data_IF_532532944263
#
_entry.id   IF_532532944263
#
_cell.length_a   1.000
_cell.length_b   1.000
_cell.length_c   1.000
_cell.angle_alpha   90.00
_cell.angle_beta   90.00
_cell.angle_gamma   90.00
#
_symmetry.space_group_name_H-M   'P 1'
#
loop_
_entity.id
_entity.type
_entity.pdbx_description
1 polymer ?
#
# COMPACT_ATOMS: atom_id res chain seq x y z
N UNK A 1 4.89 -14.94 -33.12
CA UNK A 1 3.58 -14.95 -32.94
C UNK A 1 3.08 -15.58 -31.54
N UNK A 2 3.92 -16.65 -31.99
CA UNK A 2 3.49 -17.61 -30.86
C UNK A 2 3.72 -17.44 -29.32
N UNK A 3 5.18 -16.07 -29.17
CA UNK A 3 5.43 -16.25 -27.73
C UNK A 3 4.27 -14.33 -27.40
N UNK A 4 4.04 -13.44 -28.69
CA UNK A 4 2.65 -12.99 -28.20
C UNK A 4 1.26 -13.61 -27.57
N UNK A 5 1.21 -14.59 -27.86
CA UNK A 5 0.45 -15.25 -27.76
C UNK A 5 0.05 -15.97 -26.56
N UNK A 6 1.32 -16.59 -26.16
CA UNK A 6 1.36 -16.77 -24.52
C UNK A 6 2.05 -15.38 -23.47
N UNK A 7 2.12 -14.56 -23.76
CA UNK A 7 1.95 -13.17 -23.18
C UNK A 7 0.33 -12.56 -23.48
N UNK A 8 -0.32 -13.04 -23.98
CA UNK A 8 -1.44 -12.27 -24.42
C UNK A 8 -2.64 -13.46 -23.86
N UNK A 9 -2.21 -14.79 -23.32
CA UNK A 9 -2.91 -15.64 -23.32
C UNK A 9 -2.82 -16.20 -21.38
N UNK A 10 -1.57 -15.97 -20.73
CA UNK A 10 -1.25 -15.65 -19.27
C UNK A 10 -1.93 -14.02 -19.00
N UNK A 11 -2.21 -12.96 -19.75
CA UNK A 11 -2.70 -11.75 -19.39
C UNK A 11 -4.14 -11.93 -19.40
N UNK A 12 -4.42 -12.78 -20.51
CA UNK A 12 -6.18 -12.77 -20.41
C UNK A 12 -6.37 -14.32 -19.34
N UNK A 13 -5.99 -14.71 -19.29
CA UNK A 13 -5.96 -15.73 -18.11
C UNK A 13 -6.21 -15.06 -16.57
N UNK A 14 -4.95 -13.91 -16.62
CA UNK A 14 -5.01 -13.09 -15.39
C UNK A 14 -5.97 -12.31 -15.55
N UNK A 15 -6.91 -11.89 -16.65
CA UNK A 15 -7.86 -10.63 -17.20
C UNK A 15 -9.30 -10.96 -16.69
N UNK A 16 -8.90 -12.44 -16.86
CA UNK A 16 -10.83 -13.63 -16.91
C UNK A 16 -10.92 -13.19 -16.00
N UNK A 17 -10.44 -13.28 -14.82
CA UNK A 17 -10.30 -13.20 -13.37
C UNK A 17 -10.74 -11.61 -12.30
N UNK A 18 -10.59 -10.79 -13.36
CA UNK A 18 -10.46 -9.31 -13.45
C UNK A 18 -10.91 -8.14 -14.16
N UNK A 19 -12.80 -7.70 -13.84
CA UNK A 19 -12.65 -6.72 -14.83
C UNK A 19 -13.16 -5.38 -13.57
N UNK A 20 -13.08 -4.44 -14.83
CA UNK A 20 -13.33 -3.09 -13.81
C UNK A 20 -13.91 -1.82 -13.38
N UNK A 21 -13.90 -0.91 -13.15
CA UNK A 21 -14.38 0.24 -12.80
C UNK A 21 -13.97 1.93 -12.51
N UNK A 22 -15.03 2.90 -12.83
CA UNK A 22 -14.41 4.44 -13.06
C UNK A 22 -14.61 5.17 -12.13
N UNK A 23 -13.44 6.20 -11.75
CA UNK A 23 -13.29 6.27 -10.12
C UNK A 23 -14.64 7.70 -9.90
N UNK A 24 -15.00 7.40 -8.59
CA UNK A 24 -15.83 8.71 -8.60
C UNK A 24 -14.73 8.96 -7.94
N UNK A 25 -14.51 10.57 -8.05
CA UNK A 25 -14.02 11.43 -7.39
C UNK A 25 -14.36 11.48 -5.72
N UNK A 26 -13.62 11.00 -4.50
CA UNK A 26 -14.21 10.92 -3.05
C UNK A 26 -14.47 12.69 -3.43
N UNK A 27 -15.44 12.80 -3.36
CA UNK A 27 -16.31 14.08 -1.79
C UNK A 27 -15.30 13.94 -1.01
N UNK A 28 -14.39 14.36 -0.96
CA UNK A 28 -13.96 14.69 0.40
C UNK A 28 -14.95 15.88 1.04
N UNK A 29 -15.63 15.60 1.69
CA UNK A 29 -16.63 16.10 2.59
C UNK A 29 -15.46 16.78 3.37
N UNK A 30 -15.10 17.89 3.07
CA UNK A 30 -14.16 18.34 3.68
C UNK A 30 -14.88 19.12 5.12
N UNK A 31 -15.25 18.53 6.19
CA UNK A 31 -15.39 18.99 7.27
C UNK A 31 -15.11 20.52 7.28
N UNK A 32 -15.88 21.64 6.74
CA UNK A 32 -15.90 23.00 6.45
C UNK A 32 -14.83 23.45 8.38
N UNK A 33 -13.67 23.13 7.91
CA UNK A 33 -12.69 23.83 9.40
C UNK A 33 -13.25 24.81 9.20
N UNK A 34 -13.86 25.85 10.34
CA UNK A 34 -13.70 27.02 10.75
C UNK A 34 -12.51 27.67 10.98
N UNK A 35 -12.42 28.37 10.19
CA UNK A 35 -11.18 29.14 9.75
C UNK A 35 -11.30 29.70 11.70
N UNK A 36 -9.98 29.35 12.15
CA UNK A 36 -9.63 30.96 12.99
C UNK A 36 -9.78 32.09 12.70
N UNK A 37 -9.74 33.02 13.03
CA UNK A 37 -10.15 34.40 12.80
C UNK A 37 -8.02 34.84 12.14
N UNK A 38 -7.26 34.24 12.27
CA UNK A 38 -5.88 34.57 12.60
C UNK A 38 -5.14 33.72 10.72
N UNK A 39 -6.12 33.63 10.35
CA UNK A 39 -6.13 32.63 8.72
C UNK A 39 -4.86 31.82 9.34
N UNK A 40 -5.08 30.69 10.21
CA UNK A 40 -4.18 29.84 10.61
C UNK A 40 -5.32 28.59 10.32
N UNK A 41 -4.60 27.49 10.10
CA UNK A 41 -5.32 25.72 10.30
C UNK A 41 -6.09 25.95 11.96
N UNK A 42 -7.13 25.97 11.81
CA UNK A 42 -7.67 25.19 12.91
C UNK A 42 -7.37 23.54 13.65
N UNK A 43 -6.65 24.45 14.19
CA UNK A 43 -5.92 22.68 15.36
C UNK A 43 -6.83 22.11 16.15
N UNK A 44 -6.93 20.75 16.08
CA UNK A 44 -8.00 19.75 16.53
C UNK A 44 -7.94 20.40 18.37
N UNK A 45 -9.01 19.80 19.15
CA UNK A 45 -9.34 20.21 19.71
C UNK A 45 -8.78 19.22 21.24
N UNK A 46 -7.61 19.24 22.19
CA UNK A 46 -7.39 18.48 22.65
C UNK A 46 -8.36 17.07 23.50
N UNK A 47 -9.51 17.64 23.65
CA UNK A 47 -10.85 16.79 24.02
C UNK A 47 -11.10 15.87 22.94
N UNK A 48 -10.63 16.45 21.47
CA UNK A 48 -10.94 15.74 20.53
C UNK A 48 -10.10 14.52 20.09
N UNK A 49 -8.72 14.96 19.70
CA UNK A 49 -7.83 14.35 20.34
C UNK A 49 -7.71 12.96 21.42
N UNK A 50 -7.95 13.15 22.63
CA UNK A 50 -8.36 12.21 23.49
C UNK A 50 -9.29 11.15 22.91
N UNK A 51 -10.44 11.41 22.81
CA UNK A 51 -11.45 10.44 22.37
C UNK A 51 -10.79 10.11 20.74
N UNK A 52 -10.40 9.94 20.11
CA UNK A 52 -9.31 9.70 19.28
C UNK A 52 -8.16 8.49 19.26
N UNK A 53 -7.30 8.52 20.57
CA UNK A 53 -6.78 7.81 21.23
C UNK A 53 -7.68 6.70 22.19
N UNK A 54 -8.38 7.19 22.63
CA UNK A 54 -9.14 5.92 23.50
C UNK A 54 -10.32 5.51 22.26
N UNK A 55 -10.25 5.84 21.04
CA UNK A 55 -10.75 4.94 20.03
C UNK A 55 -9.51 3.64 19.37
N UNK A 56 -8.37 3.71 19.96
CA UNK A 56 -7.38 3.01 19.39
C UNK A 56 -7.54 2.03 20.54
N UNK A 57 -7.86 0.32 19.91
CA UNK A 57 -7.96 -0.58 20.93
C UNK A 57 -6.66 -0.68 21.91
N UNK A 58 -6.87 -1.38 23.04
CA UNK A 58 -5.62 -1.11 23.53
C UNK A 58 -4.75 -2.78 23.67
N UNK A 59 -5.98 -3.90 22.74
CA UNK A 59 -4.83 -4.84 22.41
C UNK A 59 -5.42 -5.08 20.75
N UNK A 60 -4.24 -5.75 20.28
CA UNK A 60 -4.36 -5.98 18.88
C UNK A 60 -5.21 -7.09 18.64
N UNK A 61 -5.95 -7.17 18.05
CA UNK A 61 -6.78 -8.33 17.49
C UNK A 61 -5.68 -9.11 16.71
N UNK A 62 -6.18 -10.56 15.77
CA UNK A 62 -5.87 -11.12 14.99
C UNK A 62 -5.51 -9.93 13.48
N UNK A 63 -7.29 -9.52 13.31
CA UNK A 63 -7.27 -9.16 11.94
C UNK A 63 -6.81 -7.63 12.05
N UNK A 64 -6.16 -7.11 13.00
CA UNK A 64 -6.36 -5.64 12.70
C UNK A 64 -4.95 -5.32 12.26
N UNK A 65 -4.96 -4.28 11.43
CA UNK A 65 -3.83 -3.73 10.71
C UNK A 65 -3.10 -2.73 11.79
N UNK A 66 -2.28 -3.74 12.44
CA UNK A 66 -1.39 -2.80 13.21
C UNK A 66 -0.26 -1.55 12.82
N UNK A 67 -0.45 -1.86 11.50
CA UNK A 67 0.18 -0.33 10.98
C UNK A 67 -0.47 0.70 10.73
N UNK A 68 -1.83 0.20 10.71
CA UNK A 68 -2.94 1.79 10.73
C UNK A 68 -3.05 1.97 11.98
N UNK A 69 -3.01 1.65 13.14
CA UNK A 69 -3.38 2.15 14.05
C UNK A 69 -2.17 2.54 15.08
N UNK A 70 -0.83 2.10 14.26
CA UNK A 70 0.28 2.77 14.61
C UNK A 70 0.59 4.42 14.42
N UNK A 71 0.15 4.69 12.83
CA UNK A 71 0.38 5.50 12.09
C UNK A 71 -1.01 6.70 12.55
N UNK A 72 -2.18 6.02 13.21
CA UNK A 72 -3.01 6.68 14.04
C UNK A 72 -2.71 7.63 14.75
N UNK A 73 -2.01 6.81 15.80
CA UNK A 73 -0.97 6.89 16.92
C UNK A 73 -0.21 7.98 16.83
N UNK A 74 0.67 7.52 16.10
CA UNK A 74 1.46 9.01 15.98
C UNK A 74 1.22 10.08 15.22
N UNK A 75 -0.08 9.97 14.53
CA UNK A 75 -1.08 11.06 13.85
C UNK A 75 -1.38 11.93 15.07
N UNK A 76 -1.90 11.70 16.06
CA UNK A 76 -2.48 11.99 17.49
C UNK A 76 -1.43 12.06 18.07
N UNK A 77 -0.17 11.86 18.24
CA UNK A 77 0.94 12.61 19.02
C UNK A 77 1.15 14.07 18.98
N UNK A 78 1.66 13.39 17.27
CA UNK A 78 2.00 14.77 16.82
C UNK A 78 1.23 16.09 16.47
N UNK A 79 -0.18 15.74 15.95
CA UNK A 79 -1.44 16.58 16.80
C UNK A 79 -1.38 17.67 17.91
N UNK A 80 -1.25 16.45 18.94
CA UNK A 80 -0.98 17.21 20.32
C UNK A 80 0.29 18.12 20.73
N UNK A 81 1.18 17.12 19.97
CA UNK A 81 2.29 18.23 20.14
C UNK A 81 2.44 19.71 19.61
N UNK A 82 1.66 19.80 18.23
CA UNK A 82 1.38 21.25 17.58
C UNK A 82 0.30 21.61 18.23
N UNK A 83 -0.40 21.10 19.46
CA UNK A 83 -1.39 22.15 20.28
C UNK A 83 -0.17 22.71 21.35
N UNK A 84 0.26 21.63 21.62
CA UNK A 84 1.28 22.07 22.97
C UNK A 84 2.17 23.22 22.51
N UNK A 85 3.02 23.17 21.41
CA UNK A 85 3.83 23.89 20.83
C UNK A 85 2.60 25.79 21.13
N UNK A 86 1.62 25.67 20.44
CA UNK A 86 0.92 27.05 19.94
C UNK A 86 0.30 27.29 21.41
N UNK A 87 -0.33 26.66 22.52
CA UNK A 87 -0.19 26.33 23.49
C UNK A 87 0.57 27.52 24.83
N UNK A 88 2.05 27.19 24.22
CA UNK A 88 3.34 27.28 24.44
C UNK A 88 3.72 28.64 24.08
N UNK A 89 3.37 29.31 23.10
CA UNK A 89 3.32 30.62 22.46
C UNK A 89 2.18 31.49 23.02
N UNK A 90 1.30 31.18 23.24
CA UNK A 90 -0.12 31.60 24.15
C UNK A 90 -0.04 32.27 25.25
N UNK A 91 0.91 31.38 26.02
CA UNK A 91 1.38 31.54 27.24
C UNK A 91 2.38 32.63 27.52
N UNK A 92 3.33 32.75 26.77
CA UNK A 92 4.25 33.70 26.42
C UNK A 92 3.75 34.84 26.40
N UNK A 93 3.25 35.31 25.17
CA UNK A 93 2.23 35.89 24.51
C UNK A 93 1.38 37.29 26.18
N UNK A 94 0.85 36.00 27.01
CA UNK A 94 0.08 36.48 27.86
C UNK A 94 1.07 37.07 29.22
N UNK A 95 2.37 35.84 29.17
CA UNK A 95 3.17 36.66 30.20
C UNK A 95 3.84 37.84 29.97
N UNK A 96 4.27 38.12 28.54
CA UNK A 96 4.44 39.25 28.25
C UNK A 96 3.62 40.43 28.69
N UNK A 97 2.16 39.96 28.65
CA UNK A 97 1.42 41.34 28.61
C UNK A 97 1.41 41.30 30.30
N UNK A 98 1.13 40.37 31.01
CA UNK A 98 1.49 40.41 32.63
C UNK A 98 2.78 41.21 32.85
N UNK A 99 3.90 41.14 32.27
CA UNK A 99 5.00 41.76 32.68
C UNK A 99 4.50 43.38 32.33
N UNK A 100 3.75 43.14 31.05
CA UNK A 100 3.77 45.07 30.38
C UNK A 100 2.81 45.61 31.89
N UNK A 101 2.41 45.19 32.06
CA UNK A 101 1.26 45.69 33.80
C UNK A 101 1.92 46.28 35.08
N UNK A 102 3.25 46.13 35.13
CA UNK A 102 4.52 45.89 36.20
C UNK A 102 4.25 44.59 37.17
N UNK A 103 4.82 44.95 38.27
CA UNK A 103 4.62 44.13 39.54
C UNK A 103 3.27 43.77 40.01
N UNK A 104 2.66 42.81 40.43
CA UNK A 104 1.33 43.45 41.37
C UNK A 104 1.38 44.16 42.73
N UNK A 105 0.60 44.61 43.58
CA UNK A 105 0.77 45.56 44.42
C UNK A 105 1.23 44.39 45.27
N UNK A 106 2.52 44.89 46.19
CA UNK A 106 3.03 44.02 47.38
C UNK A 106 1.87 44.32 48.25
N UNK A 107 1.51 43.39 49.48
CA UNK A 107 1.04 43.84 50.59
C UNK A 107 1.31 44.97 51.65
N UNK A 108 0.52 45.84 51.39
CA UNK A 108 0.54 47.60 51.67
C UNK A 108 0.77 48.54 51.34
N UNK A 109 1.06 47.80 49.94
CA UNK A 109 1.43 48.91 48.44
C UNK A 109 -0.18 49.55 48.00
N UNK A 110 -0.11 50.72 47.48
CA UNK A 110 -1.51 51.33 47.04
C UNK A 110 -1.81 50.19 45.56
N UNK A 111 -3.36 49.79 46.18
CA UNK A 111 -3.94 49.10 45.03
C UNK A 111 -3.73 49.48 43.80
N UNK A 112 -3.97 48.86 43.12
CA UNK A 112 -3.74 48.68 41.51
C UNK A 112 -5.07 49.91 40.91
N UNK A 113 -4.67 50.81 39.99
CA UNK A 113 -5.99 51.33 39.28
C UNK A 113 -7.55 50.47 39.04
N UNK A 114 -8.56 50.33 39.38
CA UNK A 114 -9.53 49.02 39.21
C UNK A 114 -9.63 48.77 37.56
N UNK A 115 -9.46 49.47 36.66
CA UNK A 115 -9.61 48.86 35.19
C UNK A 115 -8.09 47.83 35.17
N UNK A 116 -6.65 48.48 35.51
CA UNK A 116 -5.57 47.90 35.70
C UNK A 116 -5.63 46.11 36.24
N UNK A 117 -6.60 46.40 37.92
CA UNK A 117 -6.69 45.18 38.40
C UNK A 117 -7.52 43.96 37.83
N UNK A 118 -8.37 44.89 36.74
CA UNK A 118 -9.81 43.83 36.20
C UNK A 118 -8.74 43.02 35.36
N UNK A 119 -7.99 43.82 34.21
CA UNK A 119 -7.35 43.42 33.26
C UNK A 119 -6.17 42.53 33.78
N UNK A 120 -5.56 42.59 34.65
CA UNK A 120 -4.93 41.56 35.54
C UNK A 120 -5.37 40.34 35.94
N UNK A 121 -6.72 40.40 36.42
CA UNK A 121 -7.53 39.16 36.58
C UNK A 121 -7.96 38.41 35.47
N UNK A 122 -8.41 38.96 34.32
CA UNK A 122 -8.73 38.51 33.51
C UNK A 122 -7.37 37.66 32.88
N UNK A 123 -6.32 38.16 32.56
CA UNK A 123 -5.11 37.57 32.21
C UNK A 123 -4.80 36.19 32.86
N UNK A 124 -4.78 36.49 33.88
CA UNK A 124 -4.55 35.69 35.14
C UNK A 124 -5.75 34.06 35.03
N UNK A 125 -6.35 34.92 34.65
CA UNK A 125 -7.77 33.34 34.31
C UNK A 125 -7.10 32.83 32.89
N UNK A 126 -6.77 33.85 31.97
CA UNK A 126 -6.68 32.90 30.30
C UNK A 126 -5.32 32.07 30.47
N UNK A 127 -4.77 32.96 31.26
CA UNK A 127 -3.30 31.99 31.87
C UNK A 127 -3.25 30.48 32.31
N UNK A 128 -4.51 30.59 33.24
CA UNK A 128 -4.64 29.40 33.65
C UNK A 128 -5.44 28.35 32.55
N UNK A 129 -6.72 28.91 32.35
CA UNK A 129 -7.28 27.96 31.12
C UNK A 129 -5.88 27.65 30.12
N UNK A 130 -5.17 28.22 29.56
CA UNK A 130 -4.24 27.91 28.50
C UNK A 130 -3.13 27.29 28.91
N UNK A 131 -2.86 26.91 30.34
CA UNK A 131 -1.74 26.45 31.13
C UNK A 131 -2.27 24.57 31.18
N UNK A 132 -3.63 24.83 31.41
CA UNK A 132 -4.68 23.45 31.69
C UNK A 132 -4.82 22.72 30.08
N UNK A 133 -4.97 23.46 28.85
CA UNK A 133 -4.69 23.24 27.75
C UNK A 133 -3.60 22.59 27.66
N UNK A 134 -2.15 23.28 28.00
CA UNK A 134 -1.24 22.96 27.31
C UNK A 134 -0.61 21.59 28.12
N UNK A 135 -0.84 21.41 29.25
CA UNK A 135 -0.83 20.25 30.38
C UNK A 135 -1.42 18.75 29.98
N UNK A 136 -2.95 18.98 29.08
CA UNK A 136 -3.39 18.24 28.67
C UNK A 136 -2.92 17.74 27.17
N UNK A 137 -2.01 18.37 26.51
CA UNK A 137 -2.31 18.59 25.01
C UNK A 137 -1.02 17.54 25.61
N UNK A 138 -0.10 17.88 26.04
CA UNK A 138 1.32 17.30 26.75
C UNK A 138 1.01 15.80 27.43
N UNK A 139 -0.33 15.64 27.59
CA UNK A 139 -0.12 14.36 28.39
C UNK A 139 -0.76 13.06 27.55
N UNK A 140 -1.73 13.71 26.26
CA UNK A 140 -2.30 13.45 25.38
C UNK A 140 -1.29 12.60 24.18
N UNK A 141 0.09 12.97 23.78
CA UNK A 141 1.44 13.37 23.29
C UNK A 141 1.51 12.27 23.63
N UNK A 142 1.86 12.19 25.36
CA UNK A 142 3.02 11.07 25.93
C UNK A 142 1.75 9.67 26.08
N UNK A 143 0.69 9.77 26.49
CA UNK A 143 -0.31 9.04 25.80
C UNK A 143 -0.45 8.10 24.60
N UNK A 144 0.01 8.75 23.44
CA UNK A 144 0.04 8.45 22.49
C UNK A 144 0.90 8.03 21.92
N UNK A 145 2.48 8.02 22.20
CA UNK A 145 3.54 7.73 22.62
C UNK A 145 3.53 5.83 23.53
N UNK A 146 2.97 5.97 24.07
CA UNK A 146 2.38 4.83 25.33
C UNK A 146 2.01 4.16 24.44
N UNK A 147 0.96 4.66 23.67
CA UNK A 147 -0.08 3.36 22.81
C UNK A 147 0.62 3.01 21.85
N UNK A 148 1.24 4.21 21.14
CA UNK A 148 2.43 3.26 20.13
C UNK A 148 3.28 2.46 20.29
N UNK A 149 4.04 2.55 21.50
CA UNK A 149 4.76 1.35 22.09
C UNK A 149 3.89 0.09 22.51
N UNK A 150 3.27 0.34 23.02
CA UNK A 150 2.20 -0.56 23.47
C UNK A 150 2.15 -1.64 22.36
N UNK A 151 1.62 -1.24 21.41
CA UNK A 151 1.33 -1.66 20.01
C UNK A 151 2.09 -2.48 19.14
N UNK A 152 3.52 -1.92 19.02
CA UNK A 152 4.63 -2.48 18.57
C UNK A 152 5.21 -3.59 19.66
N UNK A 153 4.52 -3.55 21.07
CA UNK A 153 5.49 -4.36 21.42
C UNK A 153 4.58 -5.63 21.48
N UNK A 154 3.10 -5.70 21.59
CA UNK A 154 1.70 -6.62 21.06
C UNK A 154 2.19 -6.99 19.72
N UNK A 155 2.78 -6.54 18.64
CA UNK A 155 3.04 -6.58 17.50
C UNK A 155 3.87 -7.79 17.08
N UNK A 156 5.23 -7.62 18.11
CA UNK A 156 6.49 -8.23 18.14
C UNK A 156 6.20 -9.49 19.37
N UNK A 157 5.57 -9.49 20.30
CA UNK A 157 5.31 -10.69 21.23
C UNK A 157 4.26 -11.91 19.74
N UNK A 158 3.32 -11.37 18.85
CA UNK A 158 2.58 -11.87 17.97
C UNK A 158 3.39 -12.66 17.19
N UNK A 159 3.97 -11.71 16.41
CA UNK A 159 5.20 -12.21 15.80
C UNK A 159 6.21 -13.33 16.29
N UNK A 160 6.60 -13.14 17.08
CA UNK A 160 7.33 -13.89 17.76
C UNK A 160 6.59 -15.57 18.05
N UNK A 161 5.40 -15.36 18.70
CA UNK A 161 4.34 -16.37 19.11
C UNK A 161 4.12 -16.96 17.68
N UNK A 162 4.26 -16.48 16.18
CA UNK A 162 3.68 -16.76 14.72
C UNK A 162 4.99 -17.51 14.41
N UNK A 163 5.92 -17.32 14.90
CA UNK A 163 7.61 -18.28 14.36
C UNK A 163 7.80 -19.06 15.39
N UNK A 164 7.12 -19.06 16.55
CA UNK A 164 7.17 -20.13 17.50
C UNK A 164 6.26 -21.02 17.20
N UNK A 165 4.66 -20.90 16.77
CA UNK A 165 3.79 -22.31 16.71
C UNK A 165 4.59 -23.38 15.88
N UNK A 166 4.91 -24.05 16.74
CA UNK A 166 5.18 -25.34 15.82
C UNK A 166 3.86 -26.18 14.94
N UNK A 167 4.13 -25.98 13.68
CA UNK A 167 3.58 -26.44 13.06
C UNK A 167 3.72 -28.12 12.59
N UNK A 168 2.59 -28.86 12.66
CA UNK A 168 2.60 -30.69 12.79
C UNK A 168 3.64 -30.50 11.51
N UNK A 169 4.57 -31.15 11.42
CA UNK A 169 5.17 -32.11 10.15
C UNK A 169 4.19 -32.57 9.31
N UNK A 170 4.40 -31.89 8.13
CA UNK A 170 4.02 -32.25 6.73
C UNK A 170 3.64 -33.92 6.23
N UNK A 171 5.04 -34.59 6.89
CA UNK A 171 4.84 -35.88 7.21
C UNK A 171 4.22 -36.55 8.22
N UNK A 172 3.80 -35.65 9.05
CA UNK A 172 3.05 -36.31 10.40
C UNK A 172 1.22 -36.64 9.99
N UNK A 173 0.58 -37.57 10.29
CA UNK A 173 -0.62 -37.84 10.25
C UNK A 173 -1.77 -36.98 10.89
N UNK A 174 -1.16 -36.18 11.93
CA UNK A 174 -1.96 -34.85 13.00
C UNK A 174 -2.11 -33.60 11.93
N UNK A 175 -1.01 -33.40 10.85
CA UNK A 175 -0.73 -32.06 10.07
C UNK A 175 -1.86 -32.05 8.78
N UNK A 176 -2.07 -33.49 7.94
CA UNK A 176 -3.24 -33.99 7.63
C UNK A 176 -4.52 -33.89 7.83
N UNK A 177 -4.61 -34.46 9.20
CA UNK A 177 -6.00 -34.20 9.89
C UNK A 177 -6.42 -33.09 10.35
N UNK A 178 -5.38 -31.71 10.07
CA UNK A 178 -5.71 -30.43 10.15
C UNK A 178 -6.25 -29.96 9.72
N UNK A 179 -5.51 -30.16 7.95
CA UNK A 179 -5.51 -29.70 6.85
C UNK A 179 -7.06 -29.86 6.26
N UNK A 180 -7.58 -31.12 6.64
CA UNK A 180 -8.61 -32.14 6.12
C UNK A 180 -9.65 -31.06 7.27
N UNK A 181 -9.57 -30.71 8.60
CA UNK A 181 -10.70 -30.10 9.21
C UNK A 181 -10.82 -28.81 8.54
N UNK A 182 -9.58 -27.89 8.17
CA UNK A 182 -9.72 -26.44 8.07
C UNK A 182 -10.10 -26.32 6.47
N UNK A 183 -9.70 -27.42 5.62
CA UNK A 183 -9.88 -27.18 4.12
C UNK A 183 -11.70 -26.20 3.65
N UNK A 184 -12.74 -27.19 4.55
CA UNK A 184 -13.73 -26.75 4.29
C UNK A 184 -14.11 -25.12 4.77
N UNK A 185 -13.92 -24.50 5.85
CA UNK A 185 -13.66 -22.87 6.24
C UNK A 185 -12.94 -22.55 4.80
N UNK A 186 -11.64 -22.84 4.73
CA UNK A 186 -10.71 -22.34 3.85
C UNK A 186 -11.50 -22.34 2.40
N UNK A 187 -11.85 -22.99 1.82
CA UNK A 187 -12.82 -23.20 0.90
C UNK A 187 -14.07 -22.49 0.30
N UNK A 188 -14.66 -21.76 1.60
CA UNK A 188 -15.63 -21.38 1.73
C UNK A 188 -15.55 -20.02 1.90
N UNK A 189 -14.21 -19.18 2.60
CA UNK A 189 -13.61 -18.07 2.65
C UNK A 189 -12.90 -17.55 0.99
N UNK A 190 -12.81 -18.88 0.37
CA UNK A 190 -12.10 -18.70 -1.16
C UNK A 190 -13.37 -18.60 -2.02
N UNK A 191 -14.65 -19.25 -1.90
CA UNK A 191 -15.45 -18.98 -2.84
C UNK A 191 -16.10 -17.42 -2.14
N UNK A 192 -16.03 -17.49 -0.91
CA UNK A 192 -16.55 -15.27 -0.79
C UNK A 192 -15.70 -14.71 -1.49
N UNK A 193 -14.05 -14.93 -1.54
CA UNK A 193 -13.68 -13.58 -2.50
C UNK A 193 -13.88 -14.21 -4.37
N UNK A 194 -14.34 -15.11 -4.34
CA UNK A 194 -14.75 -15.42 -5.60
C UNK A 194 -15.94 -14.94 -6.26
N UNK A 195 -16.91 -14.69 -5.28
CA UNK A 195 -18.19 -13.80 -4.86
C UNK A 195 -18.46 -12.26 -5.29
N UNK A 196 -17.42 -11.70 -5.07
CA UNK A 196 -17.00 -10.42 -4.80
C UNK A 196 -16.51 -9.88 -6.04
N UNK A 197 -15.23 -11.23 -6.33
CA UNK A 197 -15.02 -10.38 -7.63
C UNK A 197 -15.83 -11.41 -8.64
N UNK A 198 -17.11 -11.21 -8.62
CA UNK A 198 -17.94 -11.79 -9.99
C UNK A 198 -19.06 -10.69 -9.74
N UNK A 199 -19.22 -10.58 -8.52
CA UNK A 199 -20.03 -9.05 -8.66
C UNK A 199 -19.35 -8.21 -8.74
N UNK A 200 -18.19 -7.47 -8.13
CA UNK A 200 -17.86 -6.95 -9.26
C UNK A 200 -17.46 -6.62 -10.78
N UNK A 201 -17.34 -7.46 -11.65
CA UNK A 201 -17.56 -8.07 -12.83
C UNK A 201 -19.02 -7.79 -13.24
N UNK A 202 -19.46 -8.65 -12.51
CA UNK A 202 -20.90 -8.25 -12.89
C UNK A 202 -21.94 -6.82 -12.82
N UNK A 203 -21.28 -5.75 -11.93
CA UNK A 203 -21.36 -4.33 -12.17
C UNK A 203 -21.17 -3.94 -12.76
N UNK A 204 -19.88 -3.69 -13.69
CA UNK A 204 -19.32 -3.33 -14.40
C UNK A 204 -19.88 -3.49 -15.71
N UNK A 205 -20.15 -4.24 -15.41
CA UNK A 205 -20.92 -5.24 -17.35
C UNK A 205 -22.71 -4.93 -17.69
N UNK A 206 -23.05 -4.32 -16.38
CA UNK A 206 -24.25 -3.56 -16.49
C UNK A 206 -24.11 -2.49 -17.29
N UNK A 207 -25.96 -2.04 -18.23
CA UNK A 207 -25.54 -1.65 -19.47
C UNK A 207 -25.03 -0.36 -19.78
N UNK A 208 -25.56 0.58 -18.82
CA UNK A 208 -24.56 1.89 -18.95
C UNK A 208 -22.99 2.13 -19.17
N UNK A 209 -22.49 0.95 -18.56
CA UNK A 209 -21.05 0.93 -18.45
C UNK A 209 -20.07 0.12 -19.05
N UNK A 210 -20.94 -0.91 -19.79
CA UNK A 210 -20.36 -1.79 -20.43
C UNK A 210 -19.37 -1.29 -21.94
N UNK A 211 -19.16 -0.24 -22.59
CA UNK A 211 -18.79 0.05 -23.26
C UNK A 211 -16.90 0.55 -22.94
N UNK A 212 -17.27 1.40 -21.69
CA UNK A 212 -16.05 1.92 -21.04
C UNK A 212 -14.90 0.90 -20.57
N UNK A 213 -15.59 -0.62 -20.05
CA UNK A 213 -15.04 -1.49 -19.64
C UNK A 213 -14.86 -2.42 -20.92
N UNK A 214 -15.01 -2.48 -21.79
CA UNK A 214 -14.70 -3.34 -23.21
C UNK A 214 -13.76 -2.74 -23.69
N UNK A 215 -14.01 -1.04 -24.37
CA UNK A 215 -12.37 -0.27 -24.17
C UNK A 215 -11.37 -0.26 -23.54
N UNK A 216 -11.73 -0.12 -22.28
CA UNK A 216 -10.37 -0.16 -21.38
C UNK A 216 -9.57 -1.76 -21.32
N UNK A 217 -10.52 -2.79 -21.70
CA UNK A 217 -10.05 -4.10 -21.84
C UNK A 217 -9.16 -4.29 -23.05
N UNK A 218 -9.89 -3.96 -24.04
CA UNK A 218 -9.19 -3.67 -25.08
C UNK A 218 -7.61 -3.10 -25.15
N UNK A 219 -7.55 -2.04 -24.72
CA UNK A 219 -6.69 -0.82 -24.28
C UNK A 219 -5.88 -1.33 -23.14
N UNK A 220 -6.02 -2.49 -22.64
CA UNK A 220 -4.83 -2.86 -21.95
C UNK A 220 -4.22 -3.94 -22.60
N UNK A 221 -5.43 -4.78 -23.37
CA UNK A 221 -4.61 -6.03 -24.22
C UNK A 221 -3.64 -5.52 -25.51
N UNK A 222 -4.55 -4.52 -25.96
CA UNK A 222 -3.55 -3.57 -27.22
C UNK A 222 -1.94 -3.23 -26.66
N UNK A 223 -2.02 -2.45 -25.28
CA UNK A 223 -0.82 -2.16 -24.78
C UNK A 223 -0.12 -3.42 -24.46
N UNK A 224 -0.72 -4.37 -24.41
CA UNK A 224 0.35 -5.66 -23.37
C UNK A 224 0.72 -6.43 -25.00
N UNK A 225 -0.19 -6.19 -25.88
CA UNK A 225 0.68 -7.06 -27.28
C UNK A 225 0.90 -5.83 -28.03
N UNK A 226 1.13 -5.15 -28.32
CA UNK A 226 1.36 -4.37 -29.33
C UNK A 226 2.49 -3.53 -28.94
N UNK A 227 2.38 -2.66 -27.30
CA UNK A 227 3.33 -1.77 -26.81
C UNK A 227 4.81 -2.74 -26.95
N UNK A 228 4.93 -4.01 -26.18
CA UNK A 228 6.20 -4.10 -26.28
C UNK A 228 7.21 -4.21 -27.90
N UNK A 229 6.33 -4.41 -28.97
CA UNK A 229 6.58 -4.45 -30.12
C UNK A 229 7.15 -3.39 -30.61
N UNK A 230 6.10 -2.52 -30.60
CA UNK A 230 6.09 -1.05 -31.10
C UNK A 230 7.00 -0.73 -30.09
N UNK A 231 7.54 -0.87 -29.13
CA UNK A 231 8.50 -0.33 -28.47
C UNK A 231 9.83 -0.67 -28.90
N UNK A 232 10.17 -1.60 -29.11
CA UNK A 232 11.20 -2.11 -29.87
C UNK A 232 11.58 -1.56 -30.87
N UNK A 233 10.73 -1.53 -32.10
CA UNK A 233 10.44 -0.93 -33.24
C UNK A 233 11.01 0.99 -33.15
N UNK A 234 10.55 1.40 -31.91
CA UNK A 234 11.32 2.97 -31.60
C UNK A 234 12.49 2.94 -31.41
N UNK A 235 12.71 2.34 -30.39
CA UNK A 235 14.40 2.07 -29.95
C UNK A 235 15.28 1.63 -30.76
N UNK A 236 14.74 1.18 -31.91
CA UNK A 236 15.41 0.76 -33.21
C UNK A 236 15.62 1.80 -33.96
N UNK A 237 14.83 2.29 -34.08
CA UNK A 237 14.83 4.07 -34.74
C UNK A 237 15.94 5.35 -33.86
N UNK A 238 15.36 5.24 -32.99
CA UNK A 238 15.60 6.06 -32.08
C UNK A 238 17.34 6.30 -31.52
N UNK A 239 17.68 5.22 -31.25
CA UNK A 239 19.14 4.83 -31.18
C UNK A 239 19.95 5.11 -31.97
N UNK A 240 20.17 4.88 -33.39
CA UNK A 240 21.26 5.80 -34.04
C UNK A 240 21.04 6.98 -34.07
N UNK A 241 19.88 7.80 -33.38
CA UNK A 241 20.18 9.41 -33.95
C UNK A 241 20.90 9.96 -32.03
N UNK A 242 20.94 9.80 -31.64
CA UNK A 242 21.08 10.17 -29.69
C UNK A 242 22.01 9.14 -29.16
N UNK A 243 22.55 7.99 -29.35
CA UNK A 243 23.88 7.26 -28.91
C UNK A 243 24.85 7.24 -29.19
N UNK A 244 26.13 6.96 -29.10
CA UNK A 244 27.76 6.81 -29.51
C UNK A 244 27.85 5.40 -29.67
N UNK A 245 28.19 4.86 -30.94
CA UNK A 245 28.42 4.05 -31.54
C UNK A 245 29.50 3.27 -30.52
N UNK A 246 29.27 2.07 -29.70
CA UNK A 246 29.73 0.89 -28.54
C UNK A 246 28.95 0.04 -28.04
N UNK A 247 29.47 -0.73 -27.12
CA UNK A 247 29.30 -1.70 -26.19
C UNK A 247 28.00 -1.01 -24.91
N UNK A 248 28.49 0.22 -25.00
CA UNK A 248 27.49 1.03 -24.02
C UNK A 248 25.95 1.20 -24.54
N UNK A 249 25.44 1.61 -25.99
CA UNK A 249 24.73 1.51 -26.47
C UNK A 249 24.01 0.12 -26.31
N UNK A 250 24.62 -0.86 -26.31
CA UNK A 250 24.36 -2.17 -26.70
C UNK A 250 23.73 -2.54 -25.14
N UNK A 251 23.70 -2.15 -24.18
CA UNK A 251 23.69 -2.04 -22.91
C UNK A 251 22.28 -1.49 -22.61
N UNK A 252 22.66 -0.24 -22.58
CA UNK A 252 21.45 0.76 -22.72
C UNK A 252 20.48 0.52 -23.52
N UNK A 253 20.46 0.17 -24.61
CA UNK A 253 19.35 -0.45 -25.50
C UNK A 253 18.58 -1.40 -24.98
N UNK A 254 19.10 -2.58 -24.37
CA UNK A 254 18.84 -3.84 -23.40
C UNK A 254 18.37 -3.77 -22.22
N UNK A 255 18.87 -2.72 -21.58
CA UNK A 255 18.51 -2.10 -20.09
C UNK A 255 16.64 -1.33 -20.37
N UNK A 256 17.03 -0.60 -21.76
CA UNK A 256 15.84 -0.05 -21.77
C UNK A 256 14.69 -0.52 -22.50
N UNK A 257 14.85 -1.71 -22.92
CA UNK A 257 13.50 -2.50 -23.80
C UNK A 257 13.46 -3.70 -22.29
N UNK A 258 14.25 -3.62 -21.54
CA UNK A 258 13.05 -4.67 -20.15
C UNK A 258 12.90 -3.69 -19.58
N UNK A 259 13.33 -2.38 -19.36
CA UNK A 259 12.65 -1.29 -18.36
C UNK A 259 10.96 -1.32 -19.14
N UNK A 260 11.13 -0.86 -20.33
CA UNK A 260 9.79 0.10 -20.80
C UNK A 260 8.69 -1.79 -21.17
N UNK A 261 9.02 -2.78 -21.72
CA UNK A 261 8.45 -4.03 -21.49
C UNK A 261 7.72 -4.15 -20.35
N UNK A 262 8.53 -4.35 -19.22
CA UNK A 262 7.84 -4.23 -17.98
C UNK A 262 6.77 -3.10 -17.42
N UNK A 263 7.39 -1.74 -17.79
CA UNK A 263 5.97 -0.71 -17.39
C UNK A 263 5.22 -0.74 -18.50
N UNK A 264 5.27 -1.09 -19.56
CA UNK A 264 3.84 -1.12 -20.53
C UNK A 264 2.84 -2.47 -20.21
N UNK A 265 3.85 -3.57 -19.72
CA UNK A 265 2.71 -4.62 -18.77
C UNK A 265 2.49 -4.28 -17.59
N UNK A 266 3.10 -3.72 -17.03
CA UNK A 266 2.46 -3.61 -15.85
C UNK A 266 1.32 -2.25 -15.93
N UNK A 267 1.55 -0.97 -16.59
CA UNK A 267 0.37 -0.53 -17.04
C UNK A 267 -0.68 -0.80 -17.16
N UNK A 268 -0.34 -2.05 -18.48
CA UNK A 268 -1.89 -2.78 -18.89
C UNK A 268 -2.47 -3.48 -17.69
N UNK A 269 -1.52 -4.27 -16.99
CA UNK A 269 -2.18 -4.95 -15.76
C UNK A 269 -3.26 -3.88 -14.78
N UNK A 270 -2.52 -2.57 -14.55
CA UNK A 270 -2.98 -1.66 -13.62
C UNK A 270 -3.91 -0.83 -14.50
N UNK A 271 -4.35 -1.08 -15.75
CA UNK A 271 -5.44 -0.42 -16.42
C UNK A 271 -6.62 -1.56 -16.22
N UNK A 272 -6.14 -2.55 -16.32
CA UNK A 272 -6.95 -3.74 -16.03
C UNK A 272 -7.99 -3.66 -15.16
N UNK A 273 -7.09 -3.49 -14.15
CA UNK A 273 -7.76 -3.17 -12.12
C UNK A 273 -7.98 -1.83 -12.20
N UNK A 274 -7.79 -0.78 -12.62
CA UNK A 274 -8.41 0.61 -12.60
C UNK A 274 -9.63 0.26 -12.68
N UNK A 275 -10.26 -0.20 -13.97
CA UNK A 275 -11.41 -0.22 -14.70
C UNK A 275 -12.47 -0.90 -13.64
N UNK A 276 -12.05 -2.30 -13.02
CA UNK A 276 -12.36 -2.65 -12.10
C UNK A 276 -13.15 -2.04 -10.53
N UNK A 277 -11.82 -0.87 -10.32
CA UNK A 277 -12.08 -0.05 -8.94
C UNK A 277 -13.22 1.22 -8.84
N UNK A 278 -13.65 1.35 -10.09
CA UNK A 278 -14.96 2.40 -10.54
C UNK A 278 -16.15 1.40 -10.54
N UNK A 279 -16.74 0.44 -10.04
CA UNK A 279 -17.79 -0.61 -9.69
C UNK A 279 -18.17 -0.26 -8.45
N UNK A 280 -19.64 -0.23 -8.41
CA UNK A 280 -20.28 -0.05 -6.47
C UNK A 280 -19.82 -1.43 -6.23
N UNK A 281 -19.30 -1.75 -5.04
CA UNK A 281 -19.07 -2.85 -4.18
C UNK A 281 -17.06 -3.45 -4.61
N UNK A 282 -16.46 -2.65 -4.75
CA UNK A 282 -14.86 -3.07 -4.44
C UNK A 282 -14.46 -2.84 -3.23
N UNK A 283 -14.50 -4.50 -2.35
CA UNK A 283 -13.77 -4.41 -1.16
C UNK A 283 -12.23 -4.17 -0.72
N UNK A 284 -11.95 -4.35 0.36
CA UNK A 284 -10.22 -3.71 0.52
C UNK A 284 -9.98 -5.26 0.23
N UNK A 285 -10.39 -6.43 0.45
CA UNK A 285 -9.88 -8.23 -0.07
C UNK A 285 -9.54 -7.61 -1.84
N UNK A 286 -10.53 -7.00 -2.53
CA UNK A 286 -10.17 -6.67 -4.15
C UNK A 286 -9.03 -5.94 -4.27
N UNK A 287 -9.12 -4.76 -3.37
CA UNK A 287 -7.92 -3.95 -3.45
C UNK A 287 -6.77 -4.39 -3.34
N UNK A 288 -6.45 -5.08 -2.37
CA UNK A 288 -5.04 -6.47 -1.89
C UNK A 288 -4.85 -7.26 -2.82
N UNK A 289 -5.65 -8.22 -3.46
CA UNK A 289 -5.67 -8.87 -5.01
C UNK A 289 -5.35 -8.10 -6.29
N UNK A 290 -5.81 -6.77 -6.30
CA UNK A 290 -5.28 -6.11 -7.73
C UNK A 290 -3.84 -5.62 -7.51
N UNK A 291 -3.40 -5.11 -6.11
CA UNK A 291 -2.01 -4.85 -5.71
C UNK A 291 -1.22 -5.88 -6.07
N UNK A 292 -1.15 -7.15 -5.27
CA UNK A 292 -0.71 -8.27 -5.40
C UNK A 292 -0.48 -8.52 -7.14
N UNK A 293 -1.60 -8.86 -7.60
CA UNK A 293 -1.85 -9.44 -9.05
C UNK A 293 -0.88 -8.61 -9.75
N UNK A 294 -0.50 -6.98 -9.73
CA UNK A 294 -0.20 -6.03 -10.95
C UNK A 294 1.42 -6.16 -10.44
N UNK A 295 1.84 -6.30 -8.34
CA UNK A 295 3.33 -6.50 -8.52
C UNK A 295 3.93 -7.76 -9.17
N UNK A 296 2.92 -9.07 -9.08
CA UNK A 296 3.18 -10.23 -9.54
C UNK A 296 3.83 -10.32 -11.00
N UNK A 297 2.64 -9.21 -11.94
CA UNK A 297 2.44 -8.82 -12.95
C UNK A 297 4.11 -8.39 -13.65
N UNK A 298 4.15 -7.36 -12.88
CA UNK A 298 5.47 -6.43 -12.86
C UNK A 298 6.75 -7.54 -13.25
N UNK A 299 6.47 -8.28 -11.70
CA UNK A 299 8.03 -9.26 -11.71
C UNK A 299 7.99 -10.28 -12.65
N UNK A 300 7.13 -10.99 -13.25
CA UNK A 300 7.05 -12.07 -14.01
C UNK A 300 7.69 -11.28 -15.57
N UNK A 301 6.71 -9.72 -15.90
CA UNK A 301 7.38 -9.35 -17.10
C UNK A 301 8.57 -8.81 -17.18
N UNK A 302 9.29 -8.41 -15.63
CA UNK A 302 10.88 -8.30 -15.83
C UNK A 302 11.42 -9.31 -15.83
N UNK A 303 11.33 -10.56 -15.62
CA UNK A 303 11.87 -11.94 -15.61
C UNK A 303 11.91 -12.33 -16.72
N UNK A 304 10.64 -12.48 -17.41
CA UNK A 304 10.82 -12.32 -19.15
C UNK A 304 11.66 -11.96 -20.15
N UNK A 305 11.11 -10.67 -20.07
CA UNK A 305 11.99 -9.66 -20.36
C UNK A 305 13.48 -9.42 -20.37
N UNK A 306 14.17 -9.87 -19.18
CA UNK A 306 15.27 -10.22 -18.78
C UNK A 306 15.94 -11.13 -19.99
N UNK A 307 15.41 -12.28 -19.54
CA UNK A 307 15.66 -13.46 -19.90
C UNK A 307 15.70 -13.53 -21.21
N UNK A 308 14.78 -13.38 -22.19
CA UNK A 308 14.49 -12.62 -23.37
C UNK A 308 15.47 -11.81 -24.42
N UNK A 309 16.06 -10.99 -22.89
CA UNK A 309 17.21 -9.89 -23.78
C UNK A 309 18.02 -10.41 -23.52
N UNK A 310 19.21 -11.35 -22.76
CA UNK A 310 20.12 -11.98 -22.38
C UNK A 310 20.02 -13.37 -23.03
N UNK A 311 18.90 -13.93 -23.25
CA UNK A 311 19.17 -15.06 -24.38
C UNK A 311 18.47 -14.81 -25.52
N UNK A 312 18.73 -13.88 -26.36
CA UNK A 312 18.54 -13.55 -27.40
C UNK A 312 18.64 -14.14 -28.88
N UNK A 313 17.42 -14.81 -29.22
CA UNK A 313 17.66 -15.72 -30.68
C UNK A 313 17.78 -14.81 -31.95
N UNK A 314 17.45 -13.39 -31.77
CA UNK A 314 17.35 -12.92 -33.27
C UNK A 314 18.73 -12.49 -33.85
N UNK A 315 19.63 -12.41 -32.52
CA UNK A 315 21.10 -11.32 -32.68
C UNK A 315 22.18 -12.11 -31.77
N UNK A 316 22.88 -12.94 -32.29
CA UNK A 316 24.40 -13.80 -31.57
C UNK A 316 25.04 -12.20 -30.89
N UNK A 317 25.16 -11.39 -31.90
CA UNK A 317 25.77 -10.16 -31.18
C UNK A 317 25.93 -9.48 -30.21
N UNK A 318 24.44 -10.16 -29.41
CA UNK A 318 23.84 -9.38 -28.36
C UNK A 318 23.80 -10.04 -27.40
N UNK A 319 24.04 -11.18 -27.27
CA UNK A 319 23.78 -12.28 -26.26
C UNK A 319 25.04 -12.27 -25.58
N UNK A 320 24.93 -12.61 -24.16
CA UNK A 320 26.64 -12.80 -23.00
C UNK A 320 27.63 -13.72 -23.69
N UNK A 321 28.90 -13.05 -23.86
CA UNK A 321 30.20 -13.65 -24.54
C UNK A 321 30.01 -15.64 -24.01
N UNK A 322 30.54 -16.36 -24.29
CA UNK A 322 30.20 -17.50 -23.59
C UNK A 322 28.91 -18.99 -24.04
N UNK A 323 27.72 -17.93 -24.60
CA UNK A 323 26.65 -18.73 -24.55
C UNK A 323 26.19 -19.36 -26.03
N UNK A 324 26.53 -20.22 -26.17
CA UNK A 324 26.49 -21.04 -27.64
C UNK A 324 24.74 -20.92 -28.22
N UNK A 325 24.39 -20.61 -29.26
CA UNK A 325 23.09 -21.27 -29.93
C UNK A 325 22.32 -21.66 -29.48
N UNK A 326 23.03 -23.50 -29.47
CA UNK A 326 21.64 -24.80 -28.45
C UNK A 326 21.64 -24.15 -27.25
N UNK A 327 22.83 -23.87 -26.33
CA UNK A 327 22.11 -23.44 -25.03
C UNK A 327 21.46 -22.57 -25.04
N UNK A 328 21.83 -21.33 -25.68
CA UNK A 328 20.14 -20.32 -25.58
C UNK A 328 19.15 -20.83 -25.84
N UNK A 329 18.85 -21.42 -27.01
CA UNK A 329 18.06 -22.61 -27.23
C UNK A 329 17.19 -23.00 -26.12
N UNK A 330 17.89 -24.30 -25.40
CA UNK A 330 17.72 -24.59 -24.41
C UNK A 330 17.30 -24.20 -23.48
N UNK A 331 17.79 -23.09 -22.95
CA UNK A 331 17.57 -22.10 -21.83
C UNK A 331 16.45 -21.22 -22.17
N UNK A 332 15.64 -21.24 -23.47
CA UNK A 332 14.56 -19.88 -23.80
C UNK A 332 13.56 -20.21 -23.10
N UNK A 333 12.91 -21.13 -22.50
CA UNK A 333 12.24 -21.42 -21.86
C UNK A 333 11.84 -21.01 -20.59
N UNK A 334 12.95 -21.13 -19.71
CA UNK A 334 12.81 -21.04 -18.37
C UNK A 334 12.97 -19.74 -17.80
N UNK A 335 12.72 -18.06 -18.53
CA UNK A 335 12.38 -17.27 -18.04
C UNK A 335 10.85 -17.04 -17.84
N UNK A 336 10.22 -17.96 -18.70
CA UNK A 336 8.79 -18.30 -18.69
C UNK A 336 8.33 -19.19 -17.29
N UNK A 337 9.22 -20.20 -17.39
CA UNK A 337 8.51 -20.73 -16.00
C UNK A 337 9.12 -20.59 -14.67
N UNK A 338 9.90 -19.77 -14.67
CA UNK A 338 10.43 -18.75 -13.15
C UNK A 338 9.27 -18.20 -12.71
N UNK A 339 8.99 -17.12 -13.95
CA UNK A 339 7.87 -16.15 -13.80
C UNK A 339 7.15 -16.64 -13.78
N UNK A 340 6.16 -17.75 -14.49
CA UNK A 340 4.93 -18.54 -14.06
C UNK A 340 4.86 -18.92 -12.71
N UNK A 341 5.74 -19.60 -12.49
CA UNK A 341 6.24 -20.22 -11.02
C UNK A 341 6.14 -19.54 -9.82
N UNK A 342 6.99 -18.48 -9.96
CA UNK A 342 6.64 -16.78 -9.13
C UNK A 342 5.50 -16.03 -8.88
N UNK A 343 5.24 -16.28 -10.37
CA UNK A 343 3.72 -15.96 -10.06
C UNK A 343 2.72 -16.36 -9.56
N UNK A 344 2.89 -17.79 -9.59
CA UNK A 344 1.43 -18.71 -8.81
C UNK A 344 1.96 -18.45 -7.35
N UNK A 345 3.08 -18.41 -7.17
CA UNK A 345 3.40 -18.69 -5.28
C UNK A 345 3.19 -17.32 -5.40
N UNK A 346 3.03 -16.50 -5.73
CA UNK A 346 3.11 -15.04 -5.12
C UNK A 346 1.64 -14.46 -5.10
N UNK A 347 0.57 -15.17 -6.13
CA UNK A 347 -0.67 -14.72 -6.19
C UNK A 347 -1.30 -15.90 -5.15
N UNK A 348 -1.17 -17.23 -4.75
CA UNK A 348 -1.59 -17.96 -3.69
C UNK A 348 -1.20 -17.75 -2.34
N UNK A 349 0.28 -17.01 -2.16
CA UNK A 349 0.53 -16.64 -0.99
C UNK A 349 -0.44 -15.12 -0.22
N UNK A 350 -0.62 -14.39 -1.34
CA UNK A 350 -1.57 -12.92 -0.79
C UNK A 350 -3.27 -13.48 -0.72
N UNK A 351 -3.59 -14.41 -1.79
CA UNK A 351 -5.05 -15.43 -1.48
C UNK A 351 -4.99 -15.71 -0.41
N UNK A 352 -3.90 -16.88 0.31
CA UNK A 352 -4.14 -17.33 1.36
C UNK A 352 -4.13 -16.09 2.46
N UNK A 353 -3.71 -14.89 2.50
CA UNK A 353 -3.26 -14.14 3.23
C UNK A 353 -4.44 -13.07 3.73
N UNK A 354 -5.42 -12.61 2.25
CA UNK A 354 -6.65 -11.96 2.18
C UNK A 354 -7.88 -13.00 2.80
N UNK A 355 -7.58 -13.98 2.54
CA UNK A 355 -8.98 -15.09 3.46
C UNK A 355 -8.72 -15.41 4.38
N UNK A 356 -7.28 -15.40 5.15
CA UNK A 356 -6.61 -16.35 6.46
C UNK A 356 -6.54 -17.43 6.73
N UNK A 357 -6.21 -17.78 5.36
CA UNK A 357 -6.25 -19.65 5.50
C UNK A 357 -5.48 -20.13 6.45
N UNK A 358 -5.94 -21.39 6.96
CA UNK A 358 -5.11 -22.02 7.49
C UNK A 358 -3.74 -22.14 7.51
N UNK A 359 -3.09 -22.37 8.30
CA UNK A 359 -1.31 -22.67 8.59
C UNK A 359 -1.44 -23.76 7.87
N UNK A 360 -1.97 -24.53 7.99
CA UNK A 360 -1.46 -26.07 7.32
C UNK A 360 -1.75 -25.94 5.65
N UNK A 361 -2.89 -25.12 5.27
CA UNK A 361 -2.66 -25.00 3.79
C UNK A 361 -2.18 -24.04 3.01
N UNK A 362 -0.89 -23.09 4.20
CA UNK A 362 -0.10 -22.22 3.09
C UNK A 362 0.94 -23.01 3.39
N UNK A 363 1.47 -23.67 4.68
CA UNK A 363 2.21 -24.75 4.55
C UNK A 363 2.38 -25.62 3.06
N UNK A 364 1.23 -25.98 3.14
CA UNK A 364 1.05 -27.35 1.95
C UNK A 364 1.50 -26.61 0.26
N UNK A 365 0.69 -25.35 0.30
CA UNK A 365 0.63 -24.52 -0.85
C UNK A 365 2.13 -23.69 -0.96
N UNK A 366 3.03 -23.56 -0.48
CA UNK A 366 4.58 -23.34 -0.12
C UNK A 366 5.42 -24.98 -0.74
N UNK A 367 5.22 -25.75 -0.44
CA UNK A 367 5.52 -27.25 -0.01
C UNK A 367 5.43 -27.42 -1.86
N UNK A 368 4.02 -27.17 -2.16
CA UNK A 368 3.61 -27.73 -3.22
C UNK A 368 4.38 -26.60 -4.63
N UNK A 369 4.29 -25.53 -4.47
CA UNK A 369 5.28 -24.08 -4.93
C UNK A 369 6.83 -24.67 -5.28
N UNK A 370 7.75 -25.31 -4.20
CA UNK A 370 8.32 -25.46 -4.14
C UNK A 370 8.60 -26.51 -4.94
N UNK A 371 8.03 -27.58 -4.86
CA UNK A 371 8.37 -28.95 -5.31
C UNK A 371 7.72 -28.76 -7.26
N UNK A 372 7.49 -27.60 -7.67
CA UNK A 372 6.98 -27.14 -9.14
C UNK A 372 8.15 -25.88 -9.51
N UNK A 373 8.74 -25.97 -8.39
CA UNK A 373 9.93 -24.96 -9.36
C UNK A 373 11.45 -25.81 -9.61
N UNK A 374 11.32 -26.87 -8.60
CA UNK A 374 12.95 -27.82 -8.61
C UNK A 374 12.65 -28.61 -9.49
#
# INVERSE_FOLDING_TARGET
LRQCLATGLMVLAMLVLTAPAPAHAQDRTATAATAAPDGRPALPSVDDLRKQLDAIPRKLAEDDDGRKLLDEAAAIGTAADQVAARRTEELADIDSRLAGLGPAPEKGAPADAPDVAEQRASLARQRSAVDSELKLARLVSVDADQRGNELIRQRREQFQAALTARTDSPLGRPFWRNLRAAAPLDAARLQGLGRELRQAVASTMASDRRGGFIASLAAALLIALLGPWLAERLLVRAAPARLPSGRLRRSLRAAATVLINTLLIGLAAQLAWSVLKAGDGFSESLDALAKASVQVTLFGAFVVSLGQTLLSRRRSSWRLPGVSDELAERLSPYPWWIAAGAALNGLVTEVNAIIGASLAAEVTVHALSALLIS
#
